data_IF_307453902989
#
_entry.id   IF_307453902989
#
_cell.length_a   1.000
_cell.length_b   1.000
_cell.length_c   1.000
_cell.angle_alpha   90.00
_cell.angle_beta   90.00
_cell.angle_gamma   90.00
#
_symmetry.space_group_name_H-M   'P 1'
#
loop_
_entity.id
_entity.type
_entity.pdbx_description
1 polymer ?
#
# COMPACT_ATOMS: atom_id res chain seq x y z
N UNK A 1 17.07 -16.33 -23.63
CA UNK A 1 17.38 -15.36 -23.94
C UNK A 1 16.15 -14.13 -23.50
N UNK A 2 16.99 -13.42 -22.02
CA UNK A 2 15.61 -12.97 -21.34
C UNK A 2 15.79 -11.28 -21.61
N UNK A 3 14.42 -11.04 -22.58
CA UNK A 3 14.44 -9.44 -23.14
C UNK A 3 14.23 -9.19 -21.67
N UNK A 4 15.09 -7.84 -21.67
CA UNK A 4 15.27 -6.59 -20.76
C UNK A 4 14.29 -6.02 -21.08
N UNK A 5 13.27 -5.65 -20.26
CA UNK A 5 11.84 -4.86 -20.41
C UNK A 5 11.97 -3.42 -19.87
N UNK A 6 12.11 -2.53 -20.75
CA UNK A 6 12.17 -1.21 -20.41
C UNK A 6 11.72 -0.82 -19.56
N UNK A 7 11.57 -0.02 -18.26
CA UNK A 7 10.78 0.90 -17.02
C UNK A 7 10.98 2.80 -16.73
N UNK A 8 10.14 3.05 -16.94
CA UNK A 8 9.72 4.74 -16.21
C UNK A 8 10.66 4.77 -15.11
N UNK A 9 11.71 5.88 -15.20
CA UNK A 9 12.31 6.40 -13.91
C UNK A 9 11.40 6.97 -12.89
N UNK A 10 11.24 6.60 -11.61
CA UNK A 10 10.92 7.34 -10.63
C UNK A 10 10.77 8.74 -10.45
N UNK A 11 12.12 9.75 -10.77
CA UNK A 11 12.46 10.70 -10.23
C UNK A 11 12.39 11.59 -11.35
N UNK A 12 12.72 10.82 -12.59
CA UNK A 12 12.70 12.21 -13.83
C UNK A 12 11.65 11.79 -15.04
N UNK A 13 11.54 10.42 -14.65
CA UNK A 13 10.30 10.33 -15.86
C UNK A 13 10.98 9.56 -17.46
N UNK A 14 11.91 9.51 -17.24
CA UNK A 14 12.84 8.57 -19.15
C UNK A 14 12.27 7.24 -18.34
N UNK A 15 12.38 6.69 -19.84
CA UNK A 15 12.32 5.43 -19.81
C UNK A 15 13.94 5.42 -19.62
N UNK A 16 14.20 3.39 -19.15
CA UNK A 16 15.39 3.45 -18.86
C UNK A 16 15.62 1.75 -18.84
N UNK A 17 16.95 1.19 -19.17
CA UNK A 17 16.47 -0.42 -19.14
C UNK A 17 17.59 -0.68 -18.13
N UNK A 18 16.65 -1.25 -17.16
CA UNK A 18 17.17 -1.69 -15.57
C UNK A 18 18.02 -2.74 -15.48
N UNK A 19 18.91 -2.69 -14.89
CA UNK A 19 20.47 -3.73 -14.65
C UNK A 19 20.02 -4.90 -13.73
N UNK A 20 19.11 -4.54 -12.78
CA UNK A 20 18.53 -5.38 -12.01
C UNK A 20 16.77 -5.77 -11.68
N UNK A 21 15.96 -6.84 -11.41
CA UNK A 21 14.63 -6.72 -11.20
C UNK A 21 14.01 -5.83 -10.18
N UNK A 22 15.22 -5.67 -9.27
CA UNK A 22 14.86 -4.47 -8.64
C UNK A 22 14.93 -2.91 -9.04
N UNK A 23 16.06 -2.51 -9.87
CA UNK A 23 15.92 -1.02 -10.20
C UNK A 23 14.87 -0.38 -10.43
N UNK A 24 14.72 1.24 -9.94
CA UNK A 24 13.17 1.90 -9.95
C UNK A 24 13.84 3.07 -10.78
N UNK A 25 15.67 3.68 -10.71
CA UNK A 25 15.76 4.73 -11.34
C UNK A 25 16.34 4.27 -12.18
N UNK A 26 16.95 5.36 -13.19
CA UNK A 26 17.69 5.26 -14.41
C UNK A 26 18.95 5.24 -14.21
N UNK A 27 19.83 5.93 -12.85
CA UNK A 27 20.82 6.32 -12.80
C UNK A 27 20.95 6.67 -11.02
N UNK A 28 22.13 6.28 -10.34
CA UNK A 28 22.70 6.59 -8.86
C UNK A 28 22.22 7.81 -8.61
N UNK A 29 22.06 8.59 -9.00
CA UNK A 29 22.01 10.26 -9.13
C UNK A 29 20.36 10.57 -8.74
N UNK A 30 19.60 9.82 -9.77
CA UNK A 30 18.20 9.83 -9.61
C UNK A 30 18.13 9.47 -8.43
N UNK A 31 18.50 8.34 -8.04
CA UNK A 31 18.44 7.63 -6.65
C UNK A 31 18.86 8.43 -5.32
N UNK A 32 19.96 9.23 -5.75
CA UNK A 32 20.02 10.10 -4.24
C UNK A 32 19.37 11.09 -4.17
N UNK A 33 18.80 12.02 -5.89
CA UNK A 33 18.25 12.75 -5.44
C UNK A 33 16.66 12.82 -4.83
N UNK A 34 15.84 11.67 -5.37
CA UNK A 34 14.36 11.13 -5.04
C UNK A 34 14.55 10.67 -3.61
N UNK A 35 16.18 10.13 -2.87
CA UNK A 35 15.99 9.82 -1.44
C UNK A 35 16.19 11.59 -0.44
N UNK A 36 16.68 12.42 -1.27
CA UNK A 36 17.21 13.73 -0.93
C UNK A 36 15.43 14.22 -0.56
N UNK A 37 14.81 14.44 -2.09
CA UNK A 37 13.45 15.02 -2.15
C UNK A 37 12.43 14.16 -0.89
N UNK A 38 12.33 12.67 -0.62
CA UNK A 38 12.06 11.90 0.21
C UNK A 38 11.63 12.73 1.93
N UNK A 39 13.47 12.78 1.83
CA UNK A 39 13.70 13.24 3.50
C UNK A 39 13.33 14.34 3.75
N UNK A 40 13.39 15.25 2.64
CA UNK A 40 13.18 16.49 2.65
C UNK A 40 11.34 16.74 3.14
N UNK A 41 10.75 16.06 2.50
CA UNK A 41 9.10 16.08 2.46
C UNK A 41 8.92 15.34 3.88
N UNK A 42 9.99 14.25 4.43
CA UNK A 42 9.56 13.53 5.83
C UNK A 42 9.71 14.89 7.02
N UNK A 43 10.83 15.39 6.88
CA UNK A 43 11.13 17.01 7.78
C UNK A 43 10.16 18.07 7.86
N UNK A 44 9.49 18.49 6.50
CA UNK A 44 8.46 19.03 6.40
C UNK A 44 7.47 18.60 7.11
N UNK A 45 6.80 17.50 6.58
CA UNK A 45 5.25 16.82 7.71
C UNK A 45 6.25 16.55 9.19
N UNK A 46 6.80 16.55 9.31
CA UNK A 46 7.72 15.95 11.18
C UNK A 46 7.56 17.38 11.75
N UNK A 47 7.97 18.62 11.19
CA UNK A 47 7.69 19.85 11.56
C UNK A 47 6.21 20.46 11.80
N UNK A 48 5.23 20.31 10.35
CA UNK A 48 4.07 20.51 10.59
C UNK A 48 3.09 19.72 11.70
N UNK A 49 3.71 18.06 11.65
CA UNK A 49 2.99 17.70 12.97
C UNK A 49 3.18 18.34 14.52
N UNK A 50 4.34 18.31 14.63
CA UNK A 50 4.82 19.33 15.73
C UNK A 50 4.29 20.53 16.11
N UNK A 51 3.91 21.58 15.00
CA UNK A 51 3.16 22.85 14.84
C UNK A 51 1.81 22.25 15.05
N UNK A 52 1.22 21.09 14.91
CA UNK A 52 -0.19 20.66 14.65
C UNK A 52 -0.26 20.68 16.18
N UNK A 53 0.81 19.57 16.81
CA UNK A 53 0.28 19.14 19.00
C UNK A 53 0.13 20.54 19.30
N UNK A 54 0.77 21.22 18.92
CA UNK A 54 0.95 22.62 19.69
C UNK A 54 -0.53 23.23 19.96
N UNK A 55 -1.29 23.08 19.04
CA UNK A 55 -2.99 23.48 18.72
C UNK A 55 -4.30 22.50 20.07
N UNK A 56 -4.40 23.25 20.48
CA UNK A 56 -5.36 22.63 21.73
C UNK A 56 -6.68 22.32 20.71
N UNK A 57 -6.85 20.83 20.76
CA UNK A 57 -8.04 19.84 20.06
C UNK A 57 -9.31 20.53 20.91
N UNK A 58 -9.57 21.30 21.91
CA UNK A 58 -11.52 21.71 22.24
C UNK A 58 -11.18 22.78 21.33
N UNK A 59 -10.51 23.51 20.67
CA UNK A 59 -10.71 25.20 20.22
C UNK A 59 -11.82 25.44 19.25
N UNK A 60 -12.87 25.61 19.73
CA UNK A 60 -13.97 25.86 18.43
C UNK A 60 -13.63 26.61 17.25
N UNK A 61 -12.95 27.76 17.92
CA UNK A 61 -12.38 28.57 16.42
C UNK A 61 -11.20 28.61 16.43
N UNK A 62 -10.02 28.24 14.74
CA UNK A 62 -8.65 28.38 14.74
C UNK A 62 -8.52 29.38 14.30
N UNK A 63 -7.30 29.48 14.30
CA UNK A 63 -6.84 30.91 12.92
C UNK A 63 -6.44 30.27 11.74
N UNK A 64 -6.81 31.04 10.46
CA UNK A 64 -6.33 30.86 8.97
C UNK A 64 -5.21 29.90 9.29
N UNK A 65 -3.63 30.53 9.67
CA UNK A 65 -2.78 29.55 9.29
C UNK A 65 -2.82 28.02 10.06
N UNK A 66 -3.86 28.11 11.60
CA UNK A 66 -3.78 26.79 12.30
C UNK A 66 -5.03 25.95 11.54
N UNK A 67 -5.77 26.46 10.96
CA UNK A 67 -6.80 25.53 9.78
C UNK A 67 -5.90 25.48 8.80
N UNK A 68 -4.90 25.61 7.70
CA UNK A 68 -3.95 25.15 6.56
C UNK A 68 -3.23 23.93 7.49
N UNK A 69 -2.73 24.18 8.66
CA UNK A 69 -1.46 22.77 9.31
C UNK A 69 -2.84 22.15 9.52
N UNK A 70 -3.82 21.82 10.08
CA UNK A 70 -4.63 20.73 10.39
C UNK A 70 -5.58 20.31 9.04
N UNK A 71 -6.12 20.92 8.20
CA UNK A 71 -6.77 20.86 6.89
C UNK A 71 -6.29 20.40 5.80
N UNK A 72 -4.72 20.87 5.76
CA UNK A 72 -4.11 20.77 4.32
C UNK A 72 -4.53 21.63 2.94
N UNK A 73 -5.53 22.96 3.73
CA UNK A 73 -6.23 23.65 2.96
C UNK A 73 -5.08 24.86 2.71
N UNK A 74 -4.98 25.03 1.16
CA UNK A 74 -4.42 26.33 0.57
C UNK A 74 -4.72 27.65 1.38
N UNK A 75 -4.04 28.62 1.85
CA UNK A 75 -4.50 29.97 2.53
C UNK A 75 -5.60 30.43 1.87
N UNK A 76 -4.95 30.61 0.21
CA UNK A 76 -5.85 31.06 -1.00
C UNK A 76 -7.75 30.69 -0.65
N UNK A 77 -7.47 29.52 -0.74
CA UNK A 77 -8.99 28.72 -0.81
C UNK A 77 -9.33 28.93 0.49
N UNK A 78 -8.45 28.77 1.67
CA UNK A 78 -9.54 29.13 2.74
C UNK A 78 -10.34 30.41 2.92
N UNK A 79 -9.88 31.61 2.38
CA UNK A 79 -9.46 33.07 1.97
C UNK A 79 -10.96 33.45 1.19
N UNK A 80 -10.50 32.37 0.18
CA UNK A 80 -12.13 32.29 -0.86
C UNK A 80 -13.22 31.93 -0.45
N UNK A 81 -13.27 30.35 0.53
CA UNK A 81 -14.27 30.14 1.12
C UNK A 81 -15.06 31.15 2.35
N UNK A 82 -13.93 31.87 2.98
CA UNK A 82 -14.54 32.93 3.79
C UNK A 82 -15.38 34.11 3.37
N UNK A 83 -14.69 34.35 1.70
CA UNK A 83 -15.27 36.04 0.57
C UNK A 83 -16.50 35.24 0.36
N UNK A 84 -16.57 34.08 0.00
CA UNK A 84 -17.72 33.21 -0.44
C UNK A 84 -18.84 33.37 1.00
N UNK A 85 -18.47 33.64 1.81
CA UNK A 85 -19.67 33.25 3.01
C UNK A 85 -20.11 31.40 3.32
N UNK A 86 -19.07 30.88 2.75
CA UNK A 86 -19.54 29.27 3.20
C UNK A 86 -18.95 28.73 4.06
N UNK A 87 -17.90 29.52 4.91
CA UNK A 87 -17.40 28.95 6.03
C UNK A 87 -17.50 30.05 7.06
N UNK A 88 -17.75 29.67 8.43
CA UNK A 88 -17.71 30.84 9.34
C UNK A 88 -16.63 31.17 10.08
N UNK A 89 -16.82 32.39 10.34
CA UNK A 89 -15.55 33.18 10.05
C UNK A 89 -15.74 34.34 10.94
N UNK A 90 -15.03 34.64 12.25
CA UNK A 90 -14.88 36.29 12.87
C UNK A 90 -13.54 36.74 12.64
N UNK A 91 -13.89 37.94 12.22
CA UNK A 91 -12.32 38.50 12.58
C UNK A 91 -12.53 39.70 13.63
N UNK A 92 -11.27 39.47 14.60
CA UNK A 92 -11.21 40.14 15.36
C UNK A 92 -9.74 41.38 15.37
N UNK A 93 -9.59 41.54 14.10
CA UNK A 93 -8.81 42.67 13.76
C UNK A 93 -7.66 42.21 12.34
N UNK A 94 -6.85 43.15 11.98
CA UNK A 94 -6.14 43.10 11.12
C UNK A 94 -5.30 41.95 10.61
N UNK A 95 -5.55 40.99 9.74
CA UNK A 95 -5.15 39.97 9.61
C UNK A 95 -5.32 38.45 11.05
N UNK A 96 -6.62 38.81 12.01
CA UNK A 96 -7.10 38.12 12.88
C UNK A 96 -8.24 37.43 13.00
N UNK A 97 -8.25 36.83 10.88
CA UNK A 97 -9.55 36.33 11.01
C UNK A 97 -9.11 34.34 11.50
N UNK A 98 -10.45 34.09 12.44
CA UNK A 98 -11.01 33.11 13.12
C UNK A 98 -12.08 32.54 12.39
N UNK A 99 -11.63 30.95 12.25
CA UNK A 99 -12.88 30.24 11.48
C UNK A 99 -13.49 28.74 12.33
N UNK A 100 -14.34 28.69 12.07
CA UNK A 100 -15.03 27.68 12.89
C UNK A 100 -14.18 26.30 12.43
N UNK A 101 -14.14 25.24 14.04
CA UNK A 101 -13.30 24.42 13.18
C UNK A 101 -14.30 23.35 13.24
N UNK A 102 -15.48 23.20 13.38
CA UNK A 102 -16.74 22.15 13.18
C UNK A 102 -16.86 22.06 11.60
N UNK A 103 -17.07 23.71 11.26
CA UNK A 103 -17.51 23.65 9.86
C UNK A 103 -16.35 23.14 9.02
N UNK A 104 -15.05 23.46 9.05
CA UNK A 104 -13.79 22.83 8.46
C UNK A 104 -13.90 21.35 8.37
N UNK A 105 -14.13 20.87 9.56
CA UNK A 105 -14.34 19.04 9.44
C UNK A 105 -15.19 18.73 9.00
N UNK A 106 -16.61 19.04 8.97
CA UNK A 106 -17.82 19.02 7.98
C UNK A 106 -17.36 19.22 6.33
N UNK A 107 -16.94 20.16 6.14
CA UNK A 107 -16.79 20.15 4.52
C UNK A 107 -15.19 19.92 4.17
N UNK A 108 -13.85 19.11 4.70
CA UNK A 108 -12.73 19.01 4.88
C UNK A 108 -12.85 18.12 5.40
N UNK A 109 -13.54 16.83 5.54
CA UNK A 109 -13.11 15.34 6.54
C UNK A 109 -11.28 14.83 6.18
N UNK A 110 -10.81 15.10 7.51
CA UNK A 110 -9.78 14.76 7.70
C UNK A 110 -9.59 12.93 7.03
N UNK A 111 -9.12 12.92 6.19
CA UNK A 111 -9.07 11.55 5.04
C UNK A 111 -8.09 10.61 6.06
N UNK A 112 -9.48 10.04 7.01
CA UNK A 112 -8.65 9.04 7.99
C UNK A 112 -7.13 8.29 7.54
N UNK A 113 -6.08 8.18 7.95
CA UNK A 113 -5.25 7.79 7.61
C UNK A 113 -5.42 6.12 8.39
N UNK A 114 -6.49 5.84 7.60
CA UNK A 114 -6.43 4.29 7.59
C UNK A 114 -5.83 3.67 6.84
N UNK A 115 -5.07 3.25 7.23
CA UNK A 115 -3.83 2.76 6.06
C UNK A 115 -4.69 2.44 5.46
N UNK A 116 -5.09 1.98 3.74
CA UNK A 116 -5.57 1.15 2.89
C UNK A 116 -4.78 -0.21 3.47
N UNK A 117 -5.74 -0.60 4.41
CA UNK A 117 -5.40 -2.39 4.42
C UNK A 117 -4.94 -2.91 3.71
N UNK A 118 -4.15 -2.86 3.00
CA UNK A 118 -3.42 -3.59 1.87
C UNK A 118 -4.79 -5.49 1.61
N UNK A 119 -5.36 -5.02 0.67
CA UNK A 119 -6.54 -5.97 0.50
C UNK A 119 -5.43 -7.15 0.31
N UNK A 120 -5.64 -8.03 1.54
CA UNK A 120 -4.46 -9.33 1.12
C UNK A 120 -5.50 -9.73 0.20
N UNK A 121 -5.57 -9.48 -1.14
CA UNK A 121 -5.80 -10.11 -2.33
C UNK A 121 -4.58 -11.02 -2.64
N UNK A 122 -4.12 -11.69 -1.75
CA UNK A 122 -3.89 -13.54 -2.22
C UNK A 122 -4.88 -13.96 -2.74
N UNK A 123 -4.75 -13.74 -4.20
CA UNK A 123 -6.07 -14.84 -4.96
C UNK A 123 -6.09 -16.56 -4.95
N UNK A 124 -5.44 -17.01 -3.77
CA UNK A 124 -4.35 -18.32 -3.57
C UNK A 124 -4.28 -18.42 -2.25
N UNK A 125 -5.86 -18.18 -1.46
CA UNK A 125 -5.69 -18.73 0.23
C UNK A 125 -6.04 -20.00 -0.19
N UNK A 126 -4.93 -21.10 -0.51
CA UNK A 126 -4.99 -22.30 -0.38
C UNK A 126 -5.53 -22.90 1.16
N UNK A 127 -6.04 -23.15 1.07
CA UNK A 127 -6.09 -24.01 2.47
C UNK A 127 -5.30 -24.92 3.45
N UNK A 128 -3.93 -24.49 3.90
CA UNK A 128 -3.28 -25.36 4.05
C UNK A 128 -2.83 -26.10 5.46
N UNK A 129 -4.21 -26.17 5.90
CA UNK A 129 -4.66 -26.72 7.05
C UNK A 129 -4.29 -28.10 6.62
N UNK A 130 -3.91 -29.02 7.89
CA UNK A 130 -3.46 -30.59 7.71
C UNK A 130 -4.24 -31.41 7.26
N UNK A 131 -5.84 -31.29 7.48
CA UNK A 131 -7.04 -31.53 7.47
C UNK A 131 -7.49 -31.68 5.71
N UNK A 132 -6.80 -30.24 4.98
CA UNK A 132 -7.17 -30.02 4.09
C UNK A 132 -6.21 -30.43 2.88
N UNK A 133 -4.79 -30.91 3.53
CA UNK A 133 -3.67 -31.59 2.04
C UNK A 133 -3.44 -33.15 2.37
N UNK A 134 -2.87 -33.51 1.55
CA UNK A 134 -2.33 -35.07 1.13
C UNK A 134 -0.56 -34.52 1.13
N UNK A 135 0.23 -35.44 2.50
CA UNK A 135 1.10 -35.68 2.00
C UNK A 135 2.20 -36.02 0.68
N UNK A 136 2.93 -35.85 -0.08
CA UNK A 136 3.66 -35.90 -0.92
C UNK A 136 3.26 -37.89 -0.96
N UNK A 137 3.44 -38.59 -0.42
CA UNK A 137 3.38 -40.06 0.06
C UNK A 137 2.45 -40.52 -0.22
N UNK A 138 1.14 -40.13 0.54
CA UNK A 138 -0.43 -40.10 0.09
C UNK A 138 -0.70 -39.97 -1.21
N UNK A 139 -0.15 -38.62 -1.70
CA UNK A 139 -0.65 -38.56 -3.77
C UNK A 139 -0.15 -39.58 -4.48
N UNK A 140 1.45 -39.83 -4.24
CA UNK A 140 2.17 -41.19 -4.82
C UNK A 140 1.38 -42.40 -4.78
N UNK A 141 1.18 -42.81 -3.29
CA UNK A 141 -0.38 -43.78 -3.07
C UNK A 141 -1.69 -43.92 -3.63
N UNK A 142 -1.97 -43.05 -3.68
CA UNK A 142 -3.12 -42.70 -4.20
C UNK A 142 -3.46 -42.34 -5.50
N UNK A 143 -2.93 -41.93 -5.64
CA UNK A 143 -2.71 -42.03 -7.60
C UNK A 143 -1.86 -42.60 -8.45
N UNK A 144 -1.13 -43.70 -7.81
CA UNK A 144 -0.24 -44.65 -8.06
C UNK A 144 1.08 -44.23 -8.67
N UNK A 145 1.19 -42.99 -8.27
CA UNK A 145 3.04 -42.61 -9.09
C UNK A 145 3.97 -41.78 -8.34
N UNK A 146 5.42 -42.18 -8.82
CA UNK A 146 6.78 -42.16 -7.67
C UNK A 146 6.36 -40.84 -7.68
N UNK A 147 6.97 -40.60 -6.27
CA UNK A 147 7.08 -39.28 -5.45
C UNK A 147 7.97 -38.59 -6.10
N UNK A 148 9.08 -38.62 -7.14
CA UNK A 148 9.56 -38.07 -7.85
C UNK A 148 8.49 -36.87 -9.17
N UNK A 149 7.36 -37.84 -9.46
CA UNK A 149 6.63 -37.45 -10.49
C UNK A 149 5.73 -36.14 -9.64
N UNK A 150 5.14 -36.51 -9.00
CA UNK A 150 4.25 -35.63 -8.04
C UNK A 150 5.24 -34.41 -7.82
N UNK A 151 6.72 -34.07 -7.43
CA UNK A 151 7.05 -32.98 -7.15
C UNK A 151 7.14 -32.16 -8.56
N UNK A 152 7.69 -32.97 -9.51
CA UNK A 152 7.51 -32.49 -10.88
C UNK A 152 5.84 -31.56 -11.27
N UNK A 153 4.93 -32.19 -11.45
CA UNK A 153 3.51 -31.61 -11.48
C UNK A 153 3.41 -30.76 -10.52
N UNK A 154 3.66 -30.93 -9.08
CA UNK A 154 3.65 -29.80 -8.26
C UNK A 154 4.36 -28.31 -8.72
N UNK A 155 5.59 -28.79 -9.49
CA UNK A 155 6.33 -27.40 -9.87
C UNK A 155 5.74 -26.97 -11.24
N UNK A 156 5.06 -28.13 -11.87
CA UNK A 156 4.79 -27.55 -13.10
C UNK A 156 3.54 -27.04 -13.58
N UNK A 157 2.54 -26.93 -12.20
CA UNK A 157 0.62 -26.35 -11.74
C UNK A 157 1.22 -25.34 -11.14
N UNK A 158 2.37 -25.01 -10.31
CA UNK A 158 2.57 -23.80 -9.59
C UNK A 158 1.63 -24.44 -8.15
N UNK A 159 1.83 -25.36 -7.73
CA UNK A 159 0.86 -25.93 -6.52
C UNK A 159 1.88 -25.29 -5.05
N UNK A 160 0.95 -24.57 -4.12
CA UNK A 160 1.67 -24.20 -3.46
C UNK A 160 2.04 -25.68 -2.35
N UNK A 161 2.97 -25.65 -1.51
CA UNK A 161 3.21 -26.67 -0.78
C UNK A 161 3.78 -26.04 0.77
N UNK A 162 3.17 -26.87 1.45
CA UNK A 162 3.83 -26.60 3.15
C UNK A 162 4.81 -27.77 3.62
N UNK A 163 5.89 -27.31 4.18
CA UNK A 163 7.05 -28.75 5.04
C UNK A 163 6.38 -28.07 6.57
N UNK A 164 6.07 -29.54 6.85
CA UNK A 164 5.70 -29.76 8.67
C UNK A 164 6.81 -30.93 8.91
N UNK A 165 7.12 -30.18 9.22
CA UNK A 165 8.53 -31.19 10.13
C UNK A 165 9.35 -32.11 9.37
N UNK A 166 9.02 -33.34 8.93
CA UNK A 166 9.40 -34.57 7.85
C UNK A 166 8.57 -34.46 6.73
N UNK A 167 7.21 -34.14 6.09
CA UNK A 167 6.53 -34.33 5.54
C UNK A 167 5.95 -32.87 4.80
N UNK A 168 6.01 -32.95 3.13
CA UNK A 168 5.66 -32.04 2.74
C UNK A 168 3.94 -32.38 2.11
N UNK A 169 3.08 -31.13 2.49
CA UNK A 169 1.72 -31.18 2.54
C UNK A 169 1.45 -30.37 0.79
N UNK A 170 0.14 -31.17 0.20
CA UNK A 170 -0.09 -30.48 -0.85
C UNK A 170 -1.83 -30.28 -0.53
N UNK A 171 -2.88 -28.62 -0.98
CA UNK A 171 -3.76 -28.59 -1.15
C UNK A 171 -4.28 -30.41 -1.79
N UNK A 172 -5.37 -30.95 -0.98
CA UNK A 172 -6.28 -31.74 -1.54
C UNK A 172 -7.05 -31.05 -2.81
N UNK A 173 -7.67 -30.48 -2.92
CA UNK A 173 -8.37 -29.93 -4.27
C UNK A 173 -7.74 -29.60 -5.15
N UNK A 174 -6.39 -29.29 -5.45
CA UNK A 174 -5.80 -29.07 -6.69
C UNK A 174 -5.00 -29.85 -7.22
N UNK A 175 -4.45 -31.19 -6.45
CA UNK A 175 -4.24 -32.51 -6.01
C UNK A 175 -5.12 -33.22 -7.22
N UNK A 176 -6.35 -33.36 -6.50
CA UNK A 176 -7.63 -33.90 -6.95
C UNK A 176 -8.03 -33.01 -8.37
N UNK A 177 -8.15 -31.74 -8.35
CA UNK A 177 -7.92 -31.44 -9.41
C UNK A 177 -7.30 -31.71 -11.02
N UNK A 178 -6.17 -31.86 -10.89
CA UNK A 178 -5.21 -32.53 -11.71
C UNK A 178 -5.08 -34.08 -11.92
N UNK A 179 -5.71 -34.98 -11.27
CA UNK A 179 -5.62 -35.88 -11.33
C UNK A 179 -7.04 -36.88 -11.64
N UNK A 180 -8.13 -36.41 -10.90
CA UNK A 180 -9.30 -36.70 -11.25
C UNK A 180 -9.77 -35.79 -12.61
N UNK A 181 -9.53 -34.20 -12.97
CA UNK A 181 -10.18 -33.82 -13.65
C UNK A 181 -9.32 -34.00 -14.96
N UNK A 182 -9.84 -34.89 -16.02
CA UNK A 182 -9.38 -35.14 -17.11
C UNK A 182 -8.75 -34.44 -17.89
N UNK A 183 -7.22 -34.63 -18.49
CA UNK A 183 -6.05 -34.00 -18.61
C UNK A 183 -6.75 -34.41 -20.38
N UNK A 184 -7.54 -33.13 -20.80
CA UNK A 184 -7.91 -33.52 -22.36
C UNK A 184 -6.26 -32.51 -22.78
#
# INVERSE_FOLDING_TARGET
MIKRVKRECLHCSEQFIPKTVTSVYCSEQCGKKAYQKRKSLEKLEQKRQDLIAKIPEGKLFITVPEAVLIFEIGRETLYRLIRKKRVPSINEGERLIKVDRAALEEMFPLASKEKAQKKETNPYLYDLSIENCYTIGEIAKKFQLHDTSVYKHIRKYSIPTRQIGNYVYAPKGEIDRIYNGIID
#
